data_IF_807437378146
#
_entry.id   IF_807437378146
#
_cell.length_a   1.000
_cell.length_b   1.000
_cell.length_c   1.000
_cell.angle_alpha   90.00
_cell.angle_beta   90.00
_cell.angle_gamma   90.00
#
_symmetry.space_group_name_H-M   'P 1'
#
loop_
_entity.id
_entity.type
_entity.pdbx_description
1 polymer ?
#
# COMPACT_ATOMS: atom_id res chain seq x y z
N UNK A 1 -14.98 47.55 -16.71
CA UNK A 1 -14.24 46.53 -15.98
C UNK A 1 -12.60 47.34 -15.30
N UNK A 2 -12.99 48.21 -14.13
CA UNK A 2 -12.06 48.11 -13.77
C UNK A 2 -11.16 47.53 -13.63
N UNK A 3 -9.51 48.09 -13.66
CA UNK A 3 -8.35 47.34 -13.84
C UNK A 3 -8.22 46.46 -12.23
N UNK A 4 -8.10 46.75 -11.35
CA UNK A 4 -8.04 45.94 -9.75
C UNK A 4 -9.19 45.00 -10.07
N UNK A 5 -10.28 44.90 -10.81
CA UNK A 5 -11.36 43.73 -10.94
C UNK A 5 -10.56 42.53 -11.96
N UNK A 6 -9.84 43.23 -12.62
CA UNK A 6 -8.80 42.06 -13.60
C UNK A 6 -7.94 41.47 -12.64
N UNK A 7 -7.00 42.15 -12.00
CA UNK A 7 -6.18 41.76 -11.22
C UNK A 7 -6.40 40.46 -10.23
N UNK A 8 -7.68 40.98 -9.43
CA UNK A 8 -8.66 40.03 -8.12
C UNK A 8 -8.61 38.70 -8.92
N UNK A 9 -9.49 38.81 -10.17
CA UNK A 9 -9.77 37.72 -10.85
C UNK A 9 -8.39 36.76 -11.22
N UNK A 10 -7.61 37.60 -11.80
CA UNK A 10 -6.26 36.73 -11.93
C UNK A 10 -5.54 36.21 -10.89
N UNK A 11 -5.37 37.16 -9.60
CA UNK A 11 -5.22 36.44 -8.12
C UNK A 11 -5.81 35.07 -8.12
N UNK A 12 -7.89 35.22 -8.09
CA UNK A 12 -8.09 33.71 -7.61
C UNK A 12 -8.09 33.02 -8.72
N UNK A 13 -7.82 32.75 -10.09
CA UNK A 13 -7.27 32.07 -10.87
C UNK A 13 -6.38 31.30 -10.63
N UNK A 14 -5.36 32.34 -10.22
CA UNK A 14 -3.69 31.48 -9.57
C UNK A 14 -3.80 30.81 -8.36
N UNK A 15 -4.71 30.99 -7.46
CA UNK A 15 -5.08 30.45 -6.22
C UNK A 15 -5.68 29.34 -6.23
N UNK A 16 -6.96 29.24 -7.34
CA UNK A 16 -7.39 28.11 -7.54
C UNK A 16 -6.37 26.70 -8.33
N UNK A 17 -5.79 26.83 -9.43
CA UNK A 17 -4.90 26.36 -10.20
C UNK A 17 -3.47 25.93 -8.78
N UNK A 18 -3.40 27.17 -7.75
CA UNK A 18 -2.37 26.48 -6.67
C UNK A 18 -3.09 24.98 -6.24
N UNK A 19 -4.16 25.01 -5.45
CA UNK A 19 -4.96 24.82 -4.87
C UNK A 19 -5.06 22.83 -6.00
N UNK A 20 -5.39 23.00 -6.91
CA UNK A 20 -5.58 21.76 -7.49
C UNK A 20 -4.23 20.98 -7.62
N UNK A 21 -3.20 22.05 -8.19
CA UNK A 21 -2.19 21.24 -8.50
C UNK A 21 -1.49 20.37 -6.78
N UNK A 22 -1.70 21.60 -5.70
CA UNK A 22 -1.22 20.64 -4.53
C UNK A 22 -2.06 19.61 -4.37
N UNK A 23 -3.68 19.34 -4.34
CA UNK A 23 -4.66 18.26 -4.28
C UNK A 23 -3.88 16.74 -4.88
N UNK A 24 -4.09 17.27 -6.06
CA UNK A 24 -3.34 15.99 -7.45
C UNK A 24 -1.89 15.50 -6.35
N UNK A 25 -0.94 16.39 -6.57
CA UNK A 25 0.70 16.24 -5.91
C UNK A 25 0.59 15.34 -4.72
N UNK A 26 -1.02 15.67 -3.48
CA UNK A 26 -0.40 15.19 -2.68
C UNK A 26 -1.02 13.99 -2.57
N UNK A 27 -2.43 13.72 -3.78
CA UNK A 27 -3.13 12.44 -3.85
C UNK A 27 -1.71 11.36 -4.20
N UNK A 28 -1.24 12.00 -5.38
CA UNK A 28 0.48 10.94 -6.13
C UNK A 28 1.01 10.42 -4.97
N UNK A 29 1.54 11.31 -3.76
CA UNK A 29 2.56 11.34 -3.15
C UNK A 29 1.60 9.59 -1.87
N UNK A 30 0.93 10.12 -1.48
CA UNK A 30 0.10 9.51 -0.67
C UNK A 30 -0.44 8.01 -1.20
N UNK A 31 -0.65 7.82 -2.41
CA UNK A 31 -0.76 6.44 -2.94
C UNK A 31 0.38 6.13 -3.87
N UNK A 32 1.18 6.96 -3.79
CA UNK A 32 3.14 6.36 -4.27
C UNK A 32 3.20 5.05 -4.20
N UNK A 33 3.24 3.70 -4.83
CA UNK A 33 4.58 2.81 -4.26
C UNK A 33 5.82 3.05 -3.74
N UNK A 34 5.64 2.98 -2.47
CA UNK A 34 6.77 3.42 -1.70
C UNK A 34 8.42 2.70 -2.42
N UNK A 35 9.39 3.34 -2.93
CA UNK A 35 10.68 3.21 -3.23
C UNK A 35 10.50 2.55 -4.40
N UNK A 36 9.05 2.16 -5.09
CA UNK A 36 9.08 1.40 -6.37
C UNK A 36 10.61 1.52 -7.15
N UNK A 37 10.77 2.30 -7.64
CA UNK A 37 12.12 1.89 -8.49
C UNK A 37 13.50 1.97 -7.88
N UNK A 38 13.60 1.95 -6.53
CA UNK A 38 14.90 1.77 -5.72
C UNK A 38 15.51 -0.08 -5.90
N UNK A 39 16.81 0.26 -5.87
CA UNK A 39 17.63 -0.91 -5.74
C UNK A 39 18.26 -0.73 -4.63
N UNK A 40 17.93 -0.09 -3.39
CA UNK A 40 18.37 -0.32 -2.02
C UNK A 40 17.08 -1.32 -1.61
N UNK A 41 17.93 -1.80 -0.19
CA UNK A 41 16.82 -2.73 0.49
C UNK A 41 16.53 -1.33 1.54
N UNK A 42 15.47 -1.66 1.75
CA UNK A 42 14.58 -0.13 3.11
C UNK A 42 13.51 -1.10 3.73
N UNK A 43 13.78 -1.10 5.00
CA UNK A 43 12.33 -1.64 6.02
C UNK A 43 11.55 -0.31 5.62
N UNK A 44 9.97 -0.35 5.34
CA UNK A 44 9.16 0.23 5.05
C UNK A 44 8.12 0.41 6.53
N UNK A 45 7.86 -0.68 6.94
CA UNK A 45 7.06 -1.03 7.28
C UNK A 45 7.31 -2.09 8.86
N UNK A 46 7.35 -1.96 9.96
CA UNK A 46 8.18 -2.49 10.98
C UNK A 46 7.53 -2.14 12.28
N UNK A 47 7.82 -3.20 13.71
CA UNK A 47 7.35 -2.43 15.18
C UNK A 47 7.87 -0.86 15.01
N UNK A 48 9.53 -1.34 14.49
CA UNK A 48 10.72 -0.46 14.71
C UNK A 48 10.53 0.90 13.53
N UNK A 49 9.85 0.81 12.71
CA UNK A 49 9.56 1.30 11.89
C UNK A 49 8.55 1.64 10.90
N UNK A 50 7.50 3.53 10.64
CA UNK A 50 6.80 3.69 10.19
C UNK A 50 6.81 4.58 8.77
N UNK A 51 7.25 4.22 8.15
CA UNK A 51 7.57 5.06 6.97
C UNK A 51 6.65 4.84 5.97
N UNK A 52 5.56 4.27 5.89
CA UNK A 52 4.47 4.76 5.38
C UNK A 52 3.12 5.33 5.63
N UNK A 53 2.50 5.85 4.46
CA UNK A 53 1.63 6.73 4.92
C UNK A 53 0.40 5.62 5.21
N UNK A 54 -1.04 6.07 6.09
CA UNK A 54 -2.00 5.33 6.56
C UNK A 54 -2.39 4.23 5.25
N UNK A 55 -2.53 5.18 3.99
CA UNK A 55 -3.33 4.34 2.70
C UNK A 55 -2.36 3.54 1.92
N UNK A 56 -1.33 3.82 2.31
CA UNK A 56 0.13 2.68 1.73
C UNK A 56 -0.38 1.19 2.76
N UNK A 57 -0.32 1.51 3.81
CA UNK A 57 -0.57 0.40 4.89
C UNK A 57 -1.74 -0.11 4.69
N UNK A 58 -2.45 0.29 5.11
CA UNK A 58 -3.91 -0.22 4.10
C UNK A 58 -3.80 -1.25 3.03
N UNK A 59 -3.37 -0.68 1.93
CA UNK A 59 -2.99 -1.24 0.50
C UNK A 59 -2.19 -2.69 0.67
N UNK A 60 -1.09 -2.03 1.41
CA UNK A 60 -0.17 -3.76 1.31
C UNK A 60 -1.12 -4.75 2.42
N UNK A 61 -1.85 -4.02 3.46
CA UNK A 61 -2.69 -5.23 4.29
C UNK A 61 -3.50 -5.82 3.15
N UNK A 62 -4.41 -4.90 2.27
CA UNK A 62 -5.09 -5.39 1.37
C UNK A 62 -4.86 -6.17 -0.23
N UNK A 63 -3.43 -5.64 -0.43
CA UNK A 63 -2.24 -6.94 -1.08
C UNK A 63 -2.08 -7.90 -0.46
N UNK A 64 -1.89 -7.98 0.98
CA UNK A 64 -1.65 -9.93 1.83
C UNK A 64 -3.16 -10.50 1.72
N UNK A 65 -3.47 -10.36 1.80
CA UNK A 65 -5.15 -10.61 1.93
C UNK A 65 -5.67 -10.97 0.39
N UNK A 66 -5.77 -9.89 -0.55
CA UNK A 66 -5.48 -10.54 -1.91
C UNK A 66 -4.37 -11.82 -2.75
N UNK A 67 -3.55 -11.78 -1.83
CA UNK A 67 -2.21 -12.54 -2.46
C UNK A 67 -2.85 -14.05 -1.67
N UNK A 68 -2.91 -14.15 -0.54
CA UNK A 68 -3.96 -15.27 0.11
C UNK A 68 -4.68 -16.16 -0.57
N UNK A 69 -5.80 -14.83 -0.70
CA UNK A 69 -6.83 -15.66 -1.63
C UNK A 69 -6.54 -16.04 -3.17
N UNK A 70 -5.47 -15.43 -3.58
CA UNK A 70 -5.07 -16.15 -5.29
C UNK A 70 -4.72 -17.43 -4.80
N UNK A 71 -3.87 -17.36 -3.92
CA UNK A 71 -3.41 -19.17 -3.55
C UNK A 71 -4.26 -20.13 -2.69
N UNK A 72 -5.46 -19.42 -1.81
CA UNK A 72 -6.07 -20.33 -1.53
C UNK A 72 -7.73 -19.78 -1.35
N UNK A 73 -7.96 -20.07 -2.57
CA UNK A 73 -9.91 -19.58 -2.65
C UNK A 73 -10.57 -19.89 -2.02
N UNK A 74 -10.57 -20.54 -1.22
CA UNK A 74 -11.49 -20.56 -0.08
C UNK A 74 -11.74 -20.01 1.06
N UNK A 75 -10.17 -19.06 0.94
CA UNK A 75 -10.21 -18.15 2.85
C UNK A 75 -11.14 -17.32 2.36
N UNK A 76 -11.71 -17.40 3.27
CA UNK A 76 -12.73 -15.69 3.90
C UNK A 76 -11.97 -14.95 4.54
N UNK A 77 -12.00 -13.82 4.44
CA UNK A 77 -10.90 -12.77 5.82
C UNK A 77 -12.69 -12.31 6.61
N UNK A 78 -13.41 -12.79 6.61
CA UNK A 78 -14.93 -12.14 7.54
C UNK A 78 -14.28 -13.00 8.93
N UNK A 79 -13.97 -14.07 9.45
CA UNK A 79 -13.38 -14.34 10.53
C UNK A 79 -11.80 -13.96 10.57
N UNK A 80 -10.89 -12.84 9.96
CA UNK A 80 -9.62 -13.10 10.31
C UNK A 80 -9.50 -11.71 10.21
N UNK A 81 -8.49 -11.32 11.59
CA UNK A 81 -8.71 -9.81 12.11
C UNK A 81 -7.01 -9.85 11.53
N UNK A 82 -6.70 -8.64 10.96
CA UNK A 82 -5.27 -8.19 10.97
C UNK A 82 -4.61 -7.97 12.24
N UNK A 83 -3.68 -8.77 12.16
CA UNK A 83 -2.62 -8.49 13.42
C UNK A 83 -1.23 -7.96 13.18
N UNK A 84 -0.64 -8.07 12.25
CA UNK A 84 0.75 -7.53 12.45
C UNK A 84 1.26 -7.46 10.63
N UNK A 85 2.02 -6.50 10.13
CA UNK A 85 2.76 -5.91 9.04
C UNK A 85 3.82 -6.05 9.19
N UNK A 86 4.49 -6.56 8.35
CA UNK A 86 5.86 -5.83 8.19
C UNK A 86 6.29 -5.82 6.41
N UNK A 87 7.16 -4.92 6.40
CA UNK A 87 7.06 -4.09 4.72
C UNK A 87 8.58 -4.47 4.68
N UNK A 88 9.31 -4.75 3.51
CA UNK A 88 10.58 -4.06 3.36
C UNK A 88 11.10 -4.24 1.82
N UNK A 89 11.21 -3.35 0.96
CA UNK A 89 11.70 -2.60 -0.62
C UNK A 89 13.01 -3.65 -0.53
N UNK A 90 12.71 -4.70 -1.55
CA UNK A 90 13.95 -5.22 -1.71
C UNK A 90 14.87 -4.87 -2.42
N UNK A 91 15.89 -5.40 -2.75
CA UNK A 91 17.30 -4.68 -3.22
C UNK A 91 16.60 -5.06 -5.21
N UNK A 92 15.89 -5.84 -6.09
CA UNK A 92 15.32 -5.61 -6.73
C UNK A 92 14.03 -4.87 -7.12
N UNK A 93 14.20 -4.30 -8.27
CA UNK A 93 13.46 -2.92 -8.17
C UNK A 93 11.55 -3.96 -8.16
N UNK A 94 10.43 -3.27 -8.09
CA UNK A 94 9.21 -3.10 -8.05
C UNK A 94 9.15 -4.68 -7.05
N UNK A 95 10.20 -4.64 -6.14
CA UNK A 95 9.91 -6.19 -5.87
C UNK A 95 9.50 -5.86 -3.72
N UNK A 96 8.80 -6.51 -3.14
CA UNK A 96 8.88 -6.32 -1.74
C UNK A 96 8.64 -7.60 -1.60
N UNK A 97 9.11 -7.42 0.24
CA UNK A 97 9.31 -8.62 0.89
C UNK A 97 7.93 -8.60 1.68
N UNK A 98 6.82 -8.83 2.51
CA UNK A 98 5.58 -8.88 2.68
C UNK A 98 5.88 -10.02 4.25
N UNK A 99 5.08 -9.52 5.56
CA UNK A 99 5.14 -10.78 6.68
C UNK A 99 4.23 -10.15 7.23
N UNK A 100 3.02 -10.78 7.12
CA UNK A 100 1.63 -10.79 7.21
C UNK A 100 1.42 -11.52 8.51
N UNK A 101 0.51 -11.29 9.15
CA UNK A 101 0.29 -11.94 10.40
C UNK A 101 -1.76 -11.62 10.34
N UNK A 102 -2.55 -12.76 10.15
CA UNK A 102 -3.95 -12.14 10.55
C UNK A 102 -4.13 -13.29 11.86
N UNK A 103 -5.23 -13.25 12.34
CA UNK A 103 -5.75 -13.40 13.59
C UNK A 103 -7.03 -13.83 13.81
N UNK A 104 -7.42 -15.81 13.82
CA UNK A 104 -8.84 -15.48 14.03
C UNK A 104 -9.26 -14.85 15.20
N UNK A 105 -11.21 -14.78 14.46
CA UNK A 105 -11.77 -13.95 15.77
C UNK A 105 -12.16 -15.23 16.67
N UNK A 106 -12.59 -16.63 16.22
CA UNK A 106 -12.69 -17.28 16.37
C UNK A 106 -12.11 -18.23 17.45
N UNK A 107 -11.14 -18.62 16.53
CA UNK A 107 -9.92 -19.39 17.23
C UNK A 107 -9.14 -18.84 18.63
N UNK A 108 -8.48 -17.31 17.99
CA UNK A 108 -7.59 -16.88 18.63
C UNK A 108 -6.04 -17.06 18.54
N UNK A 109 -6.30 -18.29 16.86
CA UNK A 109 -4.83 -18.62 16.97
C UNK A 109 -4.72 -17.54 15.73
N UNK A 110 -3.28 -17.25 15.54
CA UNK A 110 -2.40 -16.28 14.71
C UNK A 110 -1.93 -17.09 13.96
N UNK A 111 -1.81 -16.51 11.94
CA UNK A 111 -1.34 -17.33 11.43
C UNK A 111 -0.53 -16.46 10.37
N UNK A 112 0.77 -16.95 10.20
CA UNK A 112 2.23 -16.26 9.69
C UNK A 112 2.13 -16.73 8.32
N UNK A 113 2.11 -15.46 7.25
CA UNK A 113 1.99 -15.33 5.46
C UNK A 113 3.18 -14.69 5.20
N UNK A 114 4.31 -15.14 4.74
CA UNK A 114 5.30 -14.51 3.96
C UNK A 114 5.32 -14.92 2.28
N UNK A 115 5.67 -13.79 1.94
CA UNK A 115 5.59 -13.79 0.83
C UNK A 115 6.65 -12.71 -0.33
N UNK A 116 6.58 -12.76 -1.16
CA UNK A 116 8.10 -12.00 -2.16
C UNK A 116 6.76 -11.49 -3.01
N UNK A 117 6.59 -10.48 -3.03
CA UNK A 117 5.32 -9.45 -4.11
C UNK A 117 6.17 -8.45 -5.12
N UNK A 118 5.92 -8.85 -6.77
CA UNK A 118 6.32 -7.95 -7.35
C UNK A 118 5.18 -6.93 -7.87
N UNK A 119 5.07 -5.68 -7.73
CA UNK A 119 3.97 -4.83 -7.32
C UNK A 119 3.84 -4.45 -9.03
N UNK A 120 3.10 -4.33 -10.02
CA UNK A 120 3.23 -3.97 -11.53
C UNK A 120 2.85 -2.64 -11.79
N UNK A 121 2.46 -1.40 -10.74
CA UNK A 121 1.89 -0.18 -10.89
C UNK A 121 3.14 0.53 -9.73
N UNK A 122 3.43 1.65 -10.38
CA UNK A 122 3.59 2.65 -9.38
C UNK A 122 2.92 3.26 -8.32
N UNK A 123 1.37 3.17 -8.19
CA UNK A 123 0.67 3.38 -7.23
C UNK A 123 -0.13 2.51 -6.71
N UNK A 124 -0.27 2.62 -6.28
CA UNK A 124 -1.20 1.65 -4.98
C UNK A 124 -2.52 2.05 -5.13
N UNK A 125 -3.26 2.77 -5.73
CA UNK A 125 -4.69 3.39 -5.25
C UNK A 125 -5.07 2.09 -6.16
N UNK A 126 -6.39 1.72 -5.79
CA UNK A 126 -7.64 1.15 -6.43
C UNK A 126 -7.01 -0.24 -6.79
N UNK A 127 -7.18 -1.23 -7.58
CA UNK A 127 -6.69 -2.35 -8.08
C UNK A 127 -4.97 -2.52 -8.79
N UNK A 128 -4.39 -2.61 -7.68
CA UNK A 128 -3.01 -3.08 -7.64
C UNK A 128 -2.85 -4.46 -8.20
N UNK A 129 -2.33 -4.33 -9.73
CA UNK A 129 -1.84 -5.71 -9.91
C UNK A 129 -0.32 -6.21 -9.48
N UNK A 130 -0.16 -7.66 -9.44
CA UNK A 130 1.07 -7.99 -8.62
C UNK A 130 1.52 -9.35 -8.99
N UNK A 131 2.30 -9.81 -8.82
CA UNK A 131 2.84 -11.29 -9.01
C UNK A 131 3.45 -11.52 -7.60
N UNK A 132 3.23 -12.65 -6.91
CA UNK A 132 3.43 -13.72 -6.22
C UNK A 132 4.59 -14.49 -6.43
N UNK A 133 5.68 -14.40 -5.19
CA UNK A 133 6.89 -15.60 -5.28
C UNK A 133 7.39 -16.10 -3.92
N UNK A 134 7.83 -17.21 -3.40
CA UNK A 134 8.30 -17.78 -2.59
C UNK A 134 7.03 -17.77 -1.22
N UNK A 135 5.77 -17.94 -2.15
CA UNK A 135 4.49 -18.11 -1.07
C UNK A 135 4.55 -18.72 -0.24
N UNK A 136 4.68 -18.76 1.61
CA UNK A 136 4.45 -19.75 2.42
C UNK A 136 3.43 -18.92 3.46
N UNK A 137 2.23 -19.89 3.97
CA UNK A 137 1.35 -19.55 4.71
C UNK A 137 1.11 -20.97 5.63
N UNK A 138 0.62 -20.48 7.05
CA UNK A 138 0.03 -21.40 7.49
C UNK A 138 -1.16 -21.30 7.79
N UNK A 139 -1.89 -20.90 6.99
CA UNK A 139 -3.20 -20.88 6.23
C UNK A 139 -3.39 -21.86 5.74
N UNK A 140 -2.75 -22.41 5.30
CA UNK A 140 -2.88 -23.83 4.09
C UNK A 140 -2.82 -25.11 5.65
N UNK A 141 -1.98 -25.28 6.25
CA UNK A 141 -2.83 -26.60 7.18
C UNK A 141 -4.02 -26.05 8.12
N UNK A 142 -4.47 -25.29 7.66
CA UNK A 142 -6.21 -25.40 8.25
C UNK A 142 -7.28 -25.83 7.30
#
# INVERSE_FOLDING_TARGET
>A
MKKWMKVLLGVIVAVLILFFAGSEIHEWYVWRTPKYNSTQSTVLLSAEADKLTSEQEEAFYSLSRAAIQTEFKDIKFTNLDDYSLYVRKTKEKHMYYIDYVCKSTVLKMRFDTTMYMRIKNSSLKGNTHFVIYNFKSDLSKF
#
